data_IF_020900119845
#
_entry.id   IF_020900119845
#
_cell.length_a   1.000
_cell.length_b   1.000
_cell.length_c   1.000
_cell.angle_alpha   90.00
_cell.angle_beta   90.00
_cell.angle_gamma   90.00
#
_symmetry.space_group_name_H-M   'P 1'
#
loop_
_entity.id
_entity.type
_entity.pdbx_description
1 polymer ?
#
# COMPACT_ATOMS: atom_id res chain seq x y z
N UNK A 1 14.76 7.77 0.81
CA UNK A 1 13.41 7.78 1.50
C UNK A 1 12.87 9.56 1.20
N UNK A 2 11.46 9.49 0.99
CA UNK A 2 10.37 10.23 1.11
C UNK A 2 9.37 9.89 1.76
N UNK A 3 8.87 10.12 3.14
CA UNK A 3 7.64 10.30 3.59
C UNK A 3 6.31 11.22 3.14
N UNK A 4 5.43 10.40 2.00
CA UNK A 4 4.52 11.17 1.28
C UNK A 4 3.36 11.32 2.08
N UNK A 5 2.64 12.61 2.57
CA UNK A 5 1.07 12.26 3.17
C UNK A 5 0.38 13.11 2.13
N UNK A 6 -0.72 12.22 1.82
CA UNK A 6 -1.51 12.53 0.85
C UNK A 6 -3.17 13.46 1.43
N UNK A 7 -2.70 14.55 1.19
CA UNK A 7 -3.59 15.51 2.08
C UNK A 7 -5.24 15.73 1.36
N UNK A 8 -4.78 15.38 -0.20
CA UNK A 8 -5.95 15.87 -1.16
C UNK A 8 -7.42 15.75 -0.38
N UNK A 9 -8.33 17.29 -0.56
CA UNK A 9 -9.62 17.04 -0.01
C UNK A 9 -10.81 15.74 -0.30
N UNK A 10 -10.17 15.02 -1.36
CA UNK A 10 -11.51 13.94 -1.69
C UNK A 10 -11.02 12.39 -0.55
N UNK A 11 -9.28 12.56 -0.35
CA UNK A 11 -9.04 11.13 0.06
C UNK A 11 -9.74 11.63 1.62
N UNK A 12 -8.82 12.84 2.47
CA UNK A 12 -9.32 12.76 3.18
C UNK A 12 -10.76 13.01 3.56
N UNK A 13 -11.60 13.51 3.14
CA UNK A 13 -12.87 13.43 3.14
C UNK A 13 -13.34 11.75 3.35
N UNK A 14 -13.27 11.56 2.29
CA UNK A 14 -13.43 10.35 2.05
C UNK A 14 -12.71 8.92 3.41
N UNK A 15 -11.56 9.48 4.07
CA UNK A 15 -10.88 8.61 4.99
C UNK A 15 -11.88 9.30 6.43
N UNK A 16 -12.24 10.41 6.58
CA UNK A 16 -13.11 11.14 7.82
C UNK A 16 -14.59 10.29 7.74
N UNK A 17 -15.12 9.25 6.55
CA UNK A 17 -16.02 8.73 6.84
C UNK A 17 -16.14 7.16 7.13
N UNK A 18 -15.10 6.89 6.85
CA UNK A 18 -14.08 5.40 6.97
C UNK A 18 -14.02 5.02 8.24
N UNK A 19 -13.39 6.10 8.88
CA UNK A 19 -13.26 6.48 10.57
C UNK A 19 -14.33 5.71 11.59
N UNK A 20 -15.03 6.80 11.05
CA UNK A 20 -16.60 6.91 11.76
C UNK A 20 -17.03 5.03 11.97
N UNK A 21 -17.07 4.91 13.47
CA UNK A 21 -17.35 3.49 14.13
C UNK A 21 -18.85 2.80 13.28
N UNK A 22 -19.79 3.53 12.76
CA UNK A 22 -21.29 3.46 12.42
C UNK A 22 -20.85 2.99 10.82
N UNK A 23 -19.92 3.25 10.07
CA UNK A 23 -19.19 2.65 8.84
C UNK A 23 -19.41 1.08 8.47
N UNK A 24 -20.51 0.98 8.07
CA UNK A 24 -20.33 -0.96 7.17
C UNK A 24 -19.71 -1.42 6.48
N UNK A 25 -19.28 -2.73 6.93
CA UNK A 25 -18.42 -3.41 6.28
C UNK A 25 -18.25 -3.05 4.53
N UNK A 26 -19.24 -2.99 4.20
CA UNK A 26 -19.81 -2.45 2.95
C UNK A 26 -19.33 -0.90 2.46
N UNK A 27 -19.48 0.00 2.79
CA UNK A 27 -19.05 1.52 2.92
C UNK A 27 -17.79 1.25 2.83
N UNK A 28 -16.86 0.49 4.05
CA UNK A 28 -15.70 0.80 4.09
C UNK A 28 -15.14 0.45 3.36
N UNK A 29 -15.06 -0.96 2.42
CA UNK A 29 -14.55 -1.59 1.29
C UNK A 29 -14.67 -0.88 0.26
N UNK A 30 -15.60 -0.29 -0.41
CA UNK A 30 -15.49 1.13 -0.99
C UNK A 30 -15.63 1.80 -0.67
N UNK A 31 -14.61 3.02 0.40
CA UNK A 31 -14.41 3.91 0.78
C UNK A 31 -12.28 3.87 0.14
N UNK A 32 -12.59 2.09 0.86
CA UNK A 32 -10.89 1.80 0.96
C UNK A 32 -10.45 2.21 -0.79
N UNK A 33 -11.30 1.14 -1.61
CA UNK A 33 -11.37 0.54 -2.36
C UNK A 33 -10.69 2.51 -3.70
N UNK A 34 -11.72 3.08 -3.33
CA UNK A 34 -11.40 4.75 -4.08
C UNK A 34 -9.96 5.47 -3.36
N UNK A 35 -9.77 5.38 -2.09
CA UNK A 35 -8.70 5.93 -1.65
C UNK A 35 -7.55 5.15 -1.98
N UNK A 36 -7.56 3.66 -2.46
CA UNK A 36 -6.32 3.13 -2.38
C UNK A 36 -6.02 3.52 -4.20
N UNK A 37 -7.21 3.79 -4.84
CA UNK A 37 -7.30 4.90 -6.88
C UNK A 37 -6.66 5.86 -6.38
N UNK A 38 -6.76 6.62 -5.63
CA UNK A 38 -5.98 8.26 -5.43
C UNK A 38 -4.63 8.29 -4.95
N UNK A 39 -4.24 7.13 -3.88
CA UNK A 39 -3.48 7.06 -3.47
C UNK A 39 -2.19 5.97 -4.64
N UNK A 40 -2.41 5.26 -5.29
CA UNK A 40 -1.95 5.12 -6.43
C UNK A 40 -1.63 5.45 -7.18
N UNK A 41 -2.79 6.56 -7.79
CA UNK A 41 -2.12 7.98 -8.56
C UNK A 41 -0.97 8.59 -7.99
N UNK A 42 -0.81 9.17 -6.79
CA UNK A 42 0.24 9.32 -6.59
C UNK A 42 1.57 8.46 -6.34
N UNK A 43 1.35 7.09 -5.76
CA UNK A 43 2.18 6.41 -5.92
C UNK A 43 3.12 5.97 -7.08
N UNK A 44 2.31 6.33 -8.17
CA UNK A 44 3.02 6.10 -9.80
C UNK A 44 3.21 7.85 -10.47
N UNK A 45 3.25 8.42 -9.59
CA UNK A 45 3.31 10.59 -9.99
C UNK A 45 4.45 10.29 -10.87
N UNK A 46 6.09 9.56 -10.42
CA UNK A 46 7.47 9.68 -10.69
C UNK A 46 7.49 8.60 -12.08
N UNK A 47 6.46 8.27 -12.76
CA UNK A 47 6.96 6.89 -13.66
C UNK A 47 7.25 7.46 -14.95
N UNK A 48 8.77 6.98 -15.22
CA UNK A 48 9.13 7.26 -16.27
C UNK A 48 8.72 6.98 -17.55
N UNK A 49 8.63 8.54 -18.55
CA UNK A 49 8.30 8.33 -20.00
C UNK A 49 8.88 7.93 -20.90
N UNK A 50 8.63 6.89 -22.03
CA UNK A 50 9.47 7.08 -23.48
C UNK A 50 8.28 7.53 -24.48
N UNK A 51 8.70 8.05 -25.86
CA UNK A 51 7.65 7.87 -26.67
C UNK A 51 7.73 7.33 -27.63
N UNK A 52 6.29 7.02 -28.58
CA UNK A 52 6.32 5.92 -29.13
C UNK A 52 5.31 7.21 -30.83
N UNK A 53 5.82 6.72 -31.95
CA UNK A 53 5.06 6.93 -32.80
C UNK A 53 3.84 6.61 -33.13
N UNK A 54 2.64 7.43 -33.30
CA UNK A 54 1.14 7.03 -32.89
C UNK A 54 0.46 7.60 -34.27
N UNK A 55 -0.52 7.05 -35.02
CA UNK A 55 -1.43 7.48 -35.56
C UNK A 55 -3.37 8.33 -35.26
N UNK A 56 -3.03 9.50 -34.62
CA UNK A 56 -4.23 9.47 -34.62
C UNK A 56 -5.78 9.70 -35.71
N UNK A 57 -6.91 10.07 -35.67
CA UNK A 57 -7.80 10.52 -36.54
C UNK A 57 -7.25 11.43 -37.63
N UNK A 58 -6.50 12.51 -37.17
CA UNK A 58 -6.02 13.62 -37.88
C UNK A 58 -4.87 13.56 -38.35
N UNK A 59 -3.72 13.14 -37.73
CA UNK A 59 -2.50 13.28 -38.27
C UNK A 59 -1.05 12.28 -37.32
N UNK A 60 -0.27 11.98 -37.72
CA UNK A 60 0.92 11.04 -36.91
C UNK A 60 1.54 12.30 -35.79
N UNK A 61 1.85 11.59 -34.83
CA UNK A 61 2.37 11.80 -33.66
C UNK A 61 3.06 11.45 -32.79
N UNK A 62 4.25 12.16 -32.25
CA UNK A 62 5.00 10.88 -30.70
C UNK A 62 4.12 11.06 -29.41
N UNK A 63 3.58 9.99 -29.20
CA UNK A 63 2.64 9.80 -27.87
C UNK A 63 3.53 9.59 -26.66
N UNK A 64 3.53 10.37 -25.09
CA UNK A 64 3.67 9.49 -24.27
C UNK A 64 3.67 8.60 -23.79
N UNK A 65 4.22 7.11 -23.50
CA UNK A 65 3.62 6.28 -22.97
C UNK A 65 4.71 5.67 -21.45
N UNK A 66 4.22 5.08 -20.96
CA UNK A 66 4.97 4.71 -19.34
C UNK A 66 5.98 3.67 -20.02
N UNK A 67 7.34 3.91 -19.57
CA UNK A 67 8.11 3.44 -19.71
C UNK A 67 8.29 2.19 -18.71
N UNK A 68 9.47 0.82 -19.29
CA UNK A 68 9.15 0.12 -18.55
C UNK A 68 8.77 -1.15 -18.01
N UNK A 69 8.89 -1.98 -17.02
CA UNK A 69 8.09 -3.29 -16.47
C UNK A 69 6.76 -2.68 -15.88
N UNK A 70 5.81 -3.43 -15.43
CA UNK A 70 4.41 -3.09 -14.81
C UNK A 70 5.18 -3.71 -13.43
N UNK A 71 3.77 -2.65 -13.06
CA UNK A 71 3.85 -2.83 -11.42
C UNK A 71 3.59 -4.19 -11.01
N UNK A 72 4.30 -4.42 -9.73
CA UNK A 72 3.51 -5.49 -8.50
C UNK A 72 2.95 -5.07 -7.34
N UNK A 73 1.75 -5.19 -7.22
CA UNK A 73 1.60 -5.38 -6.13
C UNK A 73 1.27 -6.11 -4.81
N UNK A 74 1.86 -6.36 -4.04
CA UNK A 74 1.91 -7.11 -3.28
C UNK A 74 1.31 -6.59 -1.13
N UNK A 75 0.40 -7.36 -1.36
CA UNK A 75 -0.39 -6.94 0.02
C UNK A 75 0.10 -7.78 1.34
N UNK A 76 -0.01 -7.43 1.97
CA UNK A 76 0.45 -8.03 3.98
C UNK A 76 -0.85 -8.43 3.78
N UNK A 77 -1.63 -9.87 4.06
CA UNK A 77 -2.28 -10.42 4.43
C UNK A 77 -2.80 -10.27 5.59
N UNK A 78 -3.88 -10.54 6.21
CA UNK A 78 -5.36 -10.04 5.39
C UNK A 78 -5.68 -8.75 5.01
N UNK A 79 -5.57 -7.74 5.68
CA UNK A 79 -6.03 -6.80 5.48
C UNK A 79 -5.53 -5.66 4.28
N UNK A 80 -3.97 -6.18 3.51
CA UNK A 80 -3.72 -5.10 2.50
C UNK A 80 -4.54 -5.80 1.25
N UNK A 81 -5.15 -6.71 1.52
CA UNK A 81 -6.16 -7.30 0.35
C UNK A 81 -7.40 -6.20 -0.22
N UNK A 82 -7.50 -5.69 1.00
CA UNK A 82 -8.72 -4.48 0.58
C UNK A 82 -8.27 -3.53 0.04
N UNK A 83 -6.68 -3.09 -0.76
CA UNK A 83 -6.11 -1.93 -1.27
C UNK A 83 -5.99 -2.50 -2.77
N UNK A 84 -6.02 -3.63 -2.96
CA UNK A 84 -5.81 -4.41 -4.22
C UNK A 84 -6.64 -3.61 -5.36
N UNK A 85 -8.15 -4.07 -5.00
CA UNK A 85 -8.90 -3.92 -6.17
C UNK A 85 -9.14 -2.54 -6.91
N UNK A 86 -8.80 -0.92 -5.58
CA UNK A 86 -8.63 0.25 -6.07
C UNK A 86 -7.00 0.10 -7.43
N UNK A 87 -6.14 -0.40 -6.48
CA UNK A 87 -5.05 -0.11 -7.61
C UNK A 87 -5.07 -1.11 -9.08
N UNK A 88 -5.58 -2.56 -9.14
CA UNK A 88 -6.16 -2.82 -10.08
C UNK A 88 -6.59 -1.96 -10.75
N UNK A 89 -8.40 -1.43 -10.73
CA UNK A 89 -8.89 -0.19 -11.35
C UNK A 89 -7.83 0.59 -11.74
N UNK A 90 -6.99 1.07 -11.24
CA UNK A 90 -6.35 2.19 -12.01
C UNK A 90 -5.04 1.71 -12.78
N UNK A 91 -4.83 0.39 -11.97
CA UNK A 91 -3.41 -0.26 -13.24
C UNK A 91 -3.74 -1.52 -13.59
N UNK A 92 -4.97 -2.32 -14.35
CA UNK A 92 -5.06 -3.32 -14.92
C UNK A 92 -4.45 -4.27 -15.14
N UNK A 93 -3.02 -3.63 -15.66
CA UNK A 93 -1.73 -4.42 -16.05
C UNK A 93 -0.97 -5.04 -14.60
N UNK A 94 -1.34 -4.65 -13.82
CA UNK A 94 -1.12 -4.44 -12.47
C UNK A 94 -0.17 -6.38 -12.51
N UNK A 95 0.60 -7.11 -11.64
CA UNK A 95 0.90 -8.22 -11.19
C UNK A 95 0.50 -8.16 -9.68
N UNK A 96 -0.23 -9.82 -8.73
CA UNK A 96 -0.50 -9.29 -7.67
C UNK A 96 0.16 -10.31 -6.97
N UNK A 97 1.10 -10.13 -6.08
CA UNK A 97 1.96 -10.90 -5.41
C UNK A 97 0.94 -11.14 -4.05
N UNK A 98 1.55 -11.91 -3.25
CA UNK A 98 1.06 -12.07 -1.81
C UNK A 98 1.83 -12.37 -0.81
N UNK A 99 1.54 -11.77 0.43
CA UNK A 99 2.89 -11.90 1.44
C UNK A 99 1.99 -12.06 3.08
N UNK A 100 2.04 -13.59 3.14
CA UNK A 100 0.89 -13.85 4.13
C UNK A 100 1.99 -14.13 5.26
N UNK A 101 1.66 -13.35 7.04
CA UNK A 101 2.40 -14.11 7.60
C UNK A 101 2.16 -13.81 8.69
N UNK A 102 2.48 -13.87 9.93
CA UNK A 102 1.92 -13.63 11.36
C UNK A 102 3.33 -12.90 12.22
N UNK A 103 2.38 -13.04 13.43
CA UNK A 103 3.81 -12.76 14.64
C UNK A 103 3.33 -14.13 15.60
N UNK A 104 4.19 -14.84 15.73
CA UNK A 104 4.80 -15.88 16.54
C UNK A 104 4.26 -15.40 18.10
N UNK A 105 3.28 -15.57 18.93
CA UNK A 105 3.21 -15.41 20.13
C UNK A 105 4.18 -15.23 21.35
N UNK A 106 5.49 -16.46 21.02
CA UNK A 106 5.92 -16.54 21.87
C UNK A 106 7.26 -16.35 21.83
N UNK A 107 8.19 -16.68 20.42
CA UNK A 107 8.82 -15.72 20.01
C UNK A 107 8.53 -14.58 19.72
N UNK A 108 7.77 -14.04 19.17
CA UNK A 108 7.66 -12.28 18.70
C UNK A 108 8.58 -12.69 16.97
N UNK A 109 8.92 -13.56 16.62
CA UNK A 109 9.35 -13.58 15.12
C UNK A 109 8.25 -13.65 14.44
N UNK A 110 8.04 -13.07 12.88
CA UNK A 110 7.36 -13.35 12.02
C UNK A 110 7.72 -14.32 11.31
N UNK A 111 6.51 -14.93 11.25
CA UNK A 111 6.35 -16.75 10.74
C UNK A 111 5.62 -16.51 8.75
N UNK A 112 6.20 -16.60 7.89
CA UNK A 112 5.56 -16.75 6.75
C UNK A 112 4.98 -17.66 6.61
N UNK A 113 3.53 -17.61 6.53
CA UNK A 113 2.85 -19.03 6.25
C UNK A 113 2.37 -19.13 4.12
N UNK A 114 2.81 -18.05 3.61
CA UNK A 114 2.54 -17.99 2.50
C UNK A 114 3.50 -16.45 2.09
N UNK A 115 3.55 -17.14 0.61
CA UNK A 115 4.95 -15.88 -0.13
C UNK A 115 4.99 -16.50 -1.33
N UNK A 116 4.05 -15.67 -2.31
CA UNK A 116 4.04 -15.96 -3.95
C UNK A 116 4.26 -14.39 -4.29
N UNK A 117 5.15 -14.01 -5.44
CA UNK A 117 5.60 -13.36 -6.08
C UNK A 117 6.02 -13.41 -7.14
N UNK A 118 5.71 -12.70 -8.47
CA UNK A 118 6.40 -12.61 -9.57
C UNK A 118 7.65 -12.98 -9.82
N UNK A 119 8.15 -13.55 -10.77
CA UNK A 119 9.56 -14.07 -10.89
C UNK A 119 10.62 -12.97 -11.10
N UNK A 120 9.74 -11.85 -11.98
CA UNK A 120 10.89 -10.89 -12.66
C UNK A 120 10.84 -9.56 -11.43
N UNK A 121 12.04 -9.22 -11.29
CA UNK A 121 13.14 -8.60 -9.93
C UNK A 121 12.99 -7.16 -9.92
N UNK A 122 13.66 -6.97 -11.46
CA UNK A 122 12.87 -5.46 -11.91
C UNK A 122 11.83 -4.36 -12.18
N UNK A 123 10.41 -5.09 -11.12
CA UNK A 123 9.69 -4.47 -11.41
C UNK A 123 9.36 -3.52 -10.30
N UNK A 124 9.02 -2.00 -9.84
CA UNK A 124 7.67 -1.56 -8.81
C UNK A 124 7.06 -2.82 -7.90
N UNK A 125 7.12 -3.02 -6.76
CA UNK A 125 6.35 -3.39 -6.09
C UNK A 125 6.20 -2.42 -4.91
N UNK A 126 4.75 -2.62 -5.01
CA UNK A 126 4.04 -1.77 -4.25
C UNK A 126 2.90 -2.33 -2.83
N UNK A 127 3.92 -2.42 -2.11
CA UNK A 127 3.27 -3.49 -0.96
C UNK A 127 2.42 -2.17 0.37
N UNK A 128 1.24 -3.12 0.28
CA UNK A 128 -0.10 -2.46 0.60
C UNK A 128 -0.19 -3.25 2.36
N UNK A 129 -0.40 -2.37 3.00
CA UNK A 129 -1.15 -2.87 4.55
C UNK A 129 -1.77 -1.35 5.08
N UNK A 130 -3.48 -1.30 5.08
CA UNK A 130 -3.50 -0.52 5.42
C UNK A 130 -3.57 0.34 7.08
N UNK A 131 -2.55 -0.25 7.99
CA UNK A 131 -2.41 0.43 9.08
C UNK A 131 -0.85 -0.11 9.52
N UNK A 132 0.20 1.07 9.65
CA UNK A 132 1.18 1.44 9.72
C UNK A 132 1.39 1.57 11.06
N UNK A 133 1.16 0.17 11.90
CA UNK A 133 0.92 1.05 13.62
C UNK A 133 2.67 0.46 14.06
N UNK A 134 3.14 -0.39 15.05
CA UNK A 134 4.46 -0.23 15.37
C UNK A 134 5.67 -0.58 13.74
N UNK A 135 5.30 -1.00 12.52
CA UNK A 135 5.64 -1.14 11.89
C UNK A 135 6.37 -2.56 11.68
N UNK A 136 6.26 -3.58 12.35
CA UNK A 136 7.24 -4.94 12.65
C UNK A 136 6.94 -5.52 11.13
N UNK A 137 4.97 -5.35 11.03
CA UNK A 137 4.83 -6.70 9.86
C UNK A 137 5.22 -6.07 8.24
N UNK A 138 5.35 -4.98 8.08
CA UNK A 138 5.73 -3.81 7.08
C UNK A 138 7.29 -4.10 6.77
N UNK A 139 8.45 -3.64 8.02
CA UNK A 139 9.38 -4.47 8.23
C UNK A 139 9.93 -5.38 7.24
N UNK A 140 9.31 -6.50 8.01
CA UNK A 140 9.67 -7.90 8.20
C UNK A 140 9.15 -8.41 6.15
N UNK A 141 7.87 -7.74 6.14
CA UNK A 141 7.53 -7.66 4.38
C UNK A 141 8.55 -7.00 3.45
N UNK A 142 9.03 -5.92 3.91
CA UNK A 142 10.02 -5.57 3.36
C UNK A 142 11.16 -6.07 2.82
N UNK A 143 11.96 -7.01 4.29
CA UNK A 143 13.24 -7.83 4.41
C UNK A 143 12.89 -8.64 3.41
N UNK A 144 11.77 -9.30 3.88
CA UNK A 144 12.05 -10.51 3.03
C UNK A 144 11.77 -10.46 1.29
N UNK A 145 10.98 -9.41 0.96
CA UNK A 145 11.40 -8.99 -0.63
C UNK A 145 12.71 -8.63 -1.03
N UNK A 146 13.53 -7.96 -0.43
CA UNK A 146 14.93 -7.30 -0.38
C UNK A 146 15.74 -8.58 -0.24
N UNK A 147 15.49 -9.84 0.27
CA UNK A 147 16.06 -10.90 0.61
C UNK A 147 15.94 -11.91 -0.98
N UNK A 148 15.11 -11.75 -1.74
CA UNK A 148 14.04 -12.54 -2.85
C UNK A 148 15.00 -11.30 -3.95
N UNK A 149 15.00 -10.21 -3.66
CA UNK A 149 16.10 -9.68 -5.07
C UNK A 149 15.52 -8.52 -5.85
N UNK A 150 14.23 -8.05 -4.80
CA UNK A 150 13.56 -6.91 -4.91
C UNK A 150 14.45 -5.65 -4.98
N UNK A 151 14.32 -4.80 -5.47
CA UNK A 151 15.23 -3.74 -5.22
C UNK A 151 14.39 -2.01 -5.28
N UNK A 152 13.30 -2.09 -6.25
CA UNK A 152 12.27 -0.84 -5.99
C UNK A 152 11.08 -1.59 -5.56
N UNK A 153 11.19 -0.75 -4.10
CA UNK A 153 10.11 -1.24 -3.20
C UNK A 153 9.16 0.07 -2.33
N UNK A 154 7.76 0.54 -2.99
CA UNK A 154 7.12 1.72 -2.26
C UNK A 154 6.13 0.64 -1.37
N UNK A 155 5.71 1.55 0.37
CA UNK A 155 5.06 1.13 1.16
C UNK A 155 3.74 1.97 0.75
N UNK A 156 2.68 1.60 0.67
CA UNK A 156 1.45 2.25 1.00
C UNK A 156 0.19 1.67 1.83
N UNK A 157 0.53 2.37 2.79
CA UNK A 157 -0.94 2.62 3.98
C UNK A 157 -1.60 3.72 3.92
N UNK A 158 -2.98 3.65 4.47
CA UNK A 158 -4.11 4.06 4.72
C UNK A 158 -3.70 5.15 5.97
N UNK A 159 -3.24 4.56 7.09
CA UNK A 159 -3.15 5.38 8.10
C UNK A 159 -1.77 4.77 8.85
N UNK A 160 -0.77 5.28 9.50
CA UNK A 160 0.16 5.44 10.05
C UNK A 160 0.10 6.12 11.92
N UNK A 161 1.10 5.12 12.70
CA UNK A 161 2.06 5.89 13.65
C UNK A 161 2.75 6.62 13.38
N UNK A 162 3.39 7.59 14.17
CA UNK A 162 4.88 8.05 13.73
C UNK A 162 6.06 6.84 14.32
N UNK A 163 5.56 5.78 15.37
CA UNK A 163 6.85 4.81 15.75
C UNK A 163 6.80 3.65 14.50
N UNK A 164 5.51 3.64 13.65
CA UNK A 164 5.56 2.58 12.65
C UNK A 164 5.97 3.09 11.27
N UNK A 165 6.12 4.79 11.08
CA UNK A 165 6.54 5.52 9.96
C UNK A 165 8.56 5.14 10.60
N UNK A 166 8.74 5.79 11.62
CA UNK A 166 9.93 5.43 12.19
C UNK A 166 10.26 4.33 12.00
N UNK A 167 9.90 3.55 12.48
CA UNK A 167 10.71 1.95 12.48
C UNK A 167 11.13 1.46 10.40
N UNK A 168 10.39 1.67 9.98
CA UNK A 168 10.16 1.64 8.17
C UNK A 168 11.64 2.32 7.72
N UNK A 169 11.02 3.63 8.12
CA UNK A 169 12.54 4.64 7.86
C UNK A 169 13.74 4.31 8.38
N UNK A 170 14.19 3.88 9.51
CA UNK A 170 15.20 3.23 10.25
C UNK A 170 15.49 2.22 9.27
N UNK A 171 14.83 0.84 9.55
CA UNK A 171 14.92 -0.56 8.93
C UNK A 171 15.22 -0.39 7.32
N UNK A 172 14.43 -0.10 6.39
CA UNK A 172 14.50 0.50 4.97
C UNK A 172 14.42 1.80 4.45
N UNK A 173 15.50 2.64 5.14
CA UNK A 173 15.74 3.92 4.52
C UNK A 173 15.88 4.19 3.15
N UNK A 174 15.53 2.98 2.14
CA UNK A 174 15.81 3.10 0.74
C UNK A 174 14.38 3.34 0.23
N UNK A 175 13.19 3.11 1.26
CA UNK A 175 12.29 2.33 0.74
C UNK A 175 11.00 4.15 0.85
N UNK A 176 10.19 4.23 -0.23
CA UNK A 176 9.43 5.24 0.11
C UNK A 176 7.76 4.93 0.77
N UNK A 177 7.13 5.61 2.06
CA UNK A 177 6.57 5.28 1.91
C UNK A 177 5.22 6.92 1.69
N UNK A 178 3.84 6.21 1.02
CA UNK A 178 2.73 6.60 1.22
C UNK A 178 2.07 6.71 1.95
N UNK A 179 1.22 7.71 2.55
CA UNK A 179 0.04 7.94 3.82
C UNK A 179 -1.47 8.73 3.18
N UNK A 180 -2.16 8.19 3.53
CA UNK A 180 -3.56 9.09 3.42
C UNK A 180 -3.40 9.79 4.68
N UNK A 181 -3.35 9.13 5.83
CA UNK A 181 -2.59 9.85 7.57
C UNK A 181 -1.64 9.72 7.94
N UNK A 182 -1.12 10.46 8.91
CA UNK A 182 -0.02 9.86 9.70
C UNK A 182 -0.76 10.42 11.40
N UNK A 183 -1.43 9.88 11.70
CA UNK A 183 -1.93 9.53 13.12
C UNK A 183 -1.27 10.07 14.18
N UNK A 184 -1.72 10.19 15.69
CA UNK A 184 -1.17 11.02 16.43
C UNK A 184 0.05 10.02 17.24
N UNK A 185 -0.63 8.47 17.15
CA UNK A 185 0.22 7.65 18.11
C UNK A 185 -0.44 6.51 18.09
N UNK A 186 -0.53 5.28 19.31
CA UNK A 186 -1.11 4.36 19.71
C UNK A 186 -1.23 3.93 20.75
N UNK A 187 -1.92 3.75 21.15
CA UNK A 187 -2.73 2.89 22.68
C UNK A 187 -1.41 1.88 23.05
N UNK A 188 -1.80 1.34 24.09
CA UNK A 188 -1.72 0.34 24.99
C UNK A 188 -1.89 -0.88 24.59
N UNK A 189 -2.41 -1.17 23.36
CA UNK A 189 -2.85 -2.56 22.57
C UNK A 189 -2.42 -2.25 21.00
N UNK A 190 -1.33 -1.34 20.67
CA UNK A 190 -0.84 -1.09 19.38
C UNK A 190 -2.04 -0.62 18.64
N UNK A 191 -3.04 -0.23 18.91
CA UNK A 191 -3.81 0.55 17.83
C UNK A 191 -3.72 1.83 17.84
N UNK A 192 -3.59 2.07 16.18
CA UNK A 192 -3.33 3.61 15.79
C UNK A 192 -4.08 4.81 16.67
N UNK A 193 -3.86 5.43 17.03
CA UNK A 193 -5.19 6.75 17.28
C UNK A 193 -4.83 8.30 16.52
N UNK A 194 -6.31 9.27 16.22
CA UNK A 194 -7.21 8.26 16.75
C UNK A 194 -7.46 6.80 15.79
N UNK A 195 -6.79 6.88 14.63
CA UNK A 195 -7.23 5.67 13.71
C UNK A 195 -8.36 5.64 13.65
N UNK A 196 -8.34 4.15 12.59
CA UNK A 196 -10.00 3.82 12.18
C UNK A 196 -10.26 2.02 12.61
N UNK A 197 -10.11 1.34 13.75
CA UNK A 197 -10.28 0.52 14.51
C UNK A 197 -9.24 -0.50 13.40
N UNK A 198 -9.71 -2.06 13.86
CA UNK A 198 -9.20 -3.00 13.36
C UNK A 198 -9.90 -2.50 11.73
N UNK A 199 -8.68 -2.99 10.84
CA UNK A 199 -9.52 -2.62 9.61
C UNK A 199 -9.35 -3.92 8.82
N UNK A 200 -8.87 -5.04 9.37
CA UNK A 200 -9.10 -6.30 8.79
C UNK A 200 -10.36 -6.87 9.10
N UNK A 201 -10.77 -6.97 10.91
CA UNK A 201 -12.51 -6.91 10.69
C UNK A 201 -13.19 -6.14 10.03
N UNK A 202 -13.09 -5.12 9.81
CA UNK A 202 -13.79 -4.35 8.82
C UNK A 202 -14.07 -4.47 7.54
N UNK A 203 -12.60 -4.52 7.01
CA UNK A 203 -12.90 -5.17 5.65
C UNK A 203 -14.18 -6.47 5.28
N UNK A 204 -13.76 -7.37 6.13
CA UNK A 204 -13.84 -8.54 6.04
C UNK A 204 -15.39 -9.23 7.11
N UNK A 205 -15.80 -7.79 7.80
CA UNK A 205 -17.23 -8.29 8.95
C UNK A 205 -16.88 -9.93 9.53
N UNK A 206 -15.26 -9.57 10.55
CA UNK A 206 -15.10 -11.06 11.19
C UNK A 206 -15.50 -10.54 12.39
N UNK A 207 -15.79 -9.31 13.36
CA UNK A 207 -15.93 -9.00 14.68
C UNK A 207 -17.52 -8.88 14.27
#
# INVERSE_FOLDING_TARGET
>A
MALHIIDHPLVQHKLSIMRKKETSTIKFRELLKEISMFMGYEVTRDFPLTYEEIETPLMKMNAPKISGKKVVIAPILRAGLGMVEGLLTLIPSARVGHIGMYRDEETCEPVFYYYKMPANKDRLVIVTDPMLATGGSACDAIRRLKNDGYTNIRLMCLVASPQGVKAVTEQHPDVDIYLASLDEGMNEKNYILPGLGDAGDRIFGTK
#
